data_IF_808682317608
#
_entry.id   IF_808682317608
#
_cell.length_a   1.000
_cell.length_b   1.000
_cell.length_c   1.000
_cell.angle_alpha   90.00
_cell.angle_beta   90.00
_cell.angle_gamma   90.00
#
_symmetry.space_group_name_H-M   'P 1'
#
loop_
_entity.id
_entity.type
_entity.pdbx_description
1 polymer ?
#
# COMPACT_ATOMS: atom_id res chain seq x y z
N UNK A 1 18.91 -7.61 -46.97
CA UNK A 1 18.56 -8.93 -47.61
C UNK A 1 17.00 -8.82 -46.83
N UNK A 2 16.05 -8.42 -48.02
CA UNK A 2 14.45 -8.34 -48.35
C UNK A 2 14.18 -9.38 -48.45
N UNK A 3 12.93 -9.87 -47.37
CA UNK A 3 11.63 -10.68 -47.48
C UNK A 3 10.71 -9.96 -46.92
N UNK A 4 9.72 -9.65 -47.10
CA UNK A 4 8.27 -9.71 -47.80
C UNK A 4 7.02 -10.68 -46.63
N UNK A 5 6.54 -10.05 -46.21
CA UNK A 5 5.02 -9.88 -46.45
C UNK A 5 4.55 -11.37 -46.34
N UNK A 6 3.97 -11.49 -45.68
CA UNK A 6 2.19 -12.13 -45.64
C UNK A 6 1.15 -12.01 -44.73
N UNK A 7 0.29 -11.26 -44.61
CA UNK A 7 -0.90 -10.79 -44.33
C UNK A 7 -1.75 -12.48 -44.76
N UNK A 8 -2.53 -13.03 -43.57
CA UNK A 8 -3.08 -13.74 -43.85
C UNK A 8 -4.93 -13.63 -42.61
N UNK A 9 -6.01 -13.48 -42.98
CA UNK A 9 -7.42 -13.13 -43.19
C UNK A 9 -8.36 -13.88 -41.88
N UNK A 10 -9.39 -13.20 -41.73
CA UNK A 10 -10.30 -13.22 -41.07
C UNK A 10 -10.78 -14.95 -40.89
N UNK A 11 -11.38 -15.79 -39.60
CA UNK A 11 -12.61 -16.40 -39.87
C UNK A 11 -13.52 -16.06 -38.25
N UNK A 12 -14.46 -15.17 -38.11
CA UNK A 12 -15.79 -15.13 -38.33
C UNK A 12 -16.31 -16.53 -37.66
N UNK A 13 -17.63 -16.05 -36.43
CA UNK A 13 -18.77 -16.84 -36.06
C UNK A 13 -18.18 -17.26 -34.53
N UNK A 14 -19.01 -16.80 -33.65
CA UNK A 14 -20.43 -16.44 -33.86
C UNK A 14 -20.83 -16.98 -32.80
N UNK A 15 -21.85 -16.47 -31.60
CA UNK A 15 -22.79 -17.24 -30.46
C UNK A 15 -23.22 -15.57 -29.77
N UNK A 16 -24.40 -15.28 -30.19
CA UNK A 16 -25.32 -14.39 -29.68
C UNK A 16 -26.65 -15.09 -28.82
N UNK A 17 -27.06 -15.57 -27.50
CA UNK A 17 -28.25 -16.19 -27.21
C UNK A 17 -28.69 -15.40 -26.04
N UNK A 18 -29.71 -14.82 -26.57
CA UNK A 18 -30.86 -13.97 -25.21
C UNK A 18 -31.48 -14.91 -24.75
N UNK A 19 -31.61 -14.67 -23.53
CA UNK A 19 -32.81 -14.42 -22.85
C UNK A 19 -33.22 -14.08 -21.83
N UNK A 20 -34.19 -12.87 -22.13
CA UNK A 20 -34.97 -11.71 -21.32
C UNK A 20 -36.08 -12.66 -20.68
N UNK A 21 -36.35 -12.51 -19.04
CA UNK A 21 -37.29 -13.04 -18.74
C UNK A 21 -37.69 -11.54 -18.16
N UNK A 22 -38.99 -11.38 -18.10
CA UNK A 22 -39.49 -10.29 -17.42
C UNK A 22 -40.33 -10.68 -16.03
N UNK A 23 -40.39 -10.12 -14.85
CA UNK A 23 -41.47 -9.75 -14.42
C UNK A 23 -41.47 -8.52 -13.66
N UNK A 24 -43.03 -7.68 -13.69
CA UNK A 24 -42.72 -6.24 -13.18
C UNK A 24 -43.79 -6.56 -11.40
N UNK A 25 -43.59 -5.66 -10.66
CA UNK A 25 -44.70 -5.52 -9.50
C UNK A 25 -44.92 -3.91 -9.47
N UNK A 26 -46.21 -3.51 -9.21
CA UNK A 26 -46.82 -2.34 -9.33
C UNK A 26 -46.92 -1.98 -7.47
N UNK A 27 -46.38 -0.72 -7.22
CA UNK A 27 -46.47 -0.32 -6.18
C UNK A 27 -46.95 1.02 -6.10
N UNK A 28 -48.51 1.83 -6.38
CA UNK A 28 -48.42 2.99 -6.55
C UNK A 28 -48.89 3.80 -4.80
N UNK A 29 -48.99 5.01 -4.76
CA UNK A 29 -49.33 5.62 -3.53
C UNK A 29 -48.79 7.15 -2.86
N UNK A 30 -48.81 8.34 -3.54
CA UNK A 30 -49.67 9.11 -3.52
C UNK A 30 -49.63 9.66 -2.47
N UNK A 31 -49.25 11.03 -2.97
CA UNK A 31 -49.32 12.74 -2.16
C UNK A 31 -50.20 12.84 -0.66
N UNK A 32 -49.28 13.85 -0.58
CA UNK A 32 -49.37 14.76 0.58
C UNK A 32 -48.65 15.98 1.02
N UNK A 33 -48.10 17.03 0.69
CA UNK A 33 -47.40 18.01 1.43
C UNK A 33 -48.68 19.01 1.90
N UNK A 34 -48.86 19.47 2.91
CA UNK A 34 -49.08 20.71 3.03
C UNK A 34 -47.42 21.47 4.07
N UNK A 35 -46.85 22.76 3.77
CA UNK A 35 -46.41 23.76 4.63
C UNK A 35 -46.45 23.84 5.98
N UNK A 36 -46.02 24.33 6.92
CA UNK A 36 -46.20 25.15 7.63
C UNK A 36 -45.18 25.16 8.30
N UNK A 37 -44.39 26.55 8.30
CA UNK A 37 -43.35 27.36 9.38
C UNK A 37 -43.23 26.86 10.71
N UNK A 38 -41.93 26.86 11.18
CA UNK A 38 -41.35 26.89 12.38
C UNK A 38 -39.82 27.08 12.50
N UNK A 39 -39.66 28.23 12.38
CA UNK A 39 -38.24 28.54 13.54
C UNK A 39 -37.25 28.11 13.14
N UNK A 40 -35.58 29.44 12.41
CA UNK A 40 -34.92 29.31 12.92
C UNK A 40 -34.38 28.80 13.91
N UNK A 41 -33.60 27.93 14.50
CA UNK A 41 -32.52 27.67 15.38
C UNK A 41 -31.16 27.59 15.36
N UNK A 42 -29.80 27.98 14.93
CA UNK A 42 -28.64 27.31 14.54
C UNK A 42 -28.43 26.31 15.47
N UNK A 43 -28.35 24.94 15.12
CA UNK A 43 -28.18 24.11 15.87
C UNK A 43 -26.48 23.68 15.22
N UNK A 44 -25.69 24.17 16.14
CA UNK A 44 -24.20 23.70 15.82
C UNK A 44 -24.33 22.54 16.26
N UNK A 45 -24.51 21.30 15.25
CA UNK A 45 -24.72 20.24 15.86
C UNK A 45 -23.46 19.81 14.48
N UNK A 46 -22.48 20.09 13.34
CA UNK A 46 -22.06 19.69 12.70
C UNK A 46 -20.36 19.26 12.62
N UNK A 47 -20.50 18.56 13.84
CA UNK A 47 -18.73 18.07 14.08
C UNK A 47 -18.72 16.40 15.15
N UNK A 48 -19.56 16.00 15.05
CA UNK A 48 -20.06 14.83 15.62
C UNK A 48 -19.94 13.59 14.92
N UNK A 49 -20.65 13.15 13.57
CA UNK A 49 -20.52 12.32 12.47
C UNK A 49 -19.13 12.09 11.46
N UNK A 50 -18.45 13.07 11.23
CA UNK A 50 -16.64 12.84 10.88
C UNK A 50 -16.33 12.14 11.90
N UNK A 51 -16.08 12.67 12.79
CA UNK A 51 -15.14 11.87 14.34
C UNK A 51 -15.97 10.81 14.34
N UNK A 52 -16.52 9.92 13.83
CA UNK A 52 -17.24 8.30 13.86
C UNK A 52 -16.13 7.64 12.85
N UNK A 53 -15.93 7.99 12.09
CA UNK A 53 -14.99 7.22 10.98
C UNK A 53 -13.89 7.62 10.65
N UNK A 54 -13.37 8.64 11.37
CA UNK A 54 -11.68 8.95 11.23
C UNK A 54 -11.29 7.91 11.59
N UNK A 55 -9.54 8.28 11.36
CA UNK A 55 -8.70 7.13 11.51
C UNK A 55 -7.30 7.66 11.47
N UNK A 56 -6.54 6.95 12.14
CA UNK A 56 -5.14 7.19 11.13
C UNK A 56 -4.39 5.78 11.77
N UNK A 57 -3.66 5.03 11.03
CA UNK A 57 -3.35 3.86 11.13
C UNK A 57 -1.60 4.01 10.48
N UNK A 58 -1.06 3.41 11.18
CA UNK A 58 0.22 3.44 11.13
C UNK A 58 1.03 2.16 10.24
N UNK A 59 1.49 1.50 9.67
CA UNK A 59 1.90 0.44 9.35
C UNK A 59 3.65 0.32 8.88
N UNK A 60 4.15 -0.41 9.45
CA UNK A 60 5.75 -1.32 8.75
C UNK A 60 5.78 -2.22 7.87
N UNK A 61 6.70 -2.05 7.30
CA UNK A 61 7.61 -3.65 6.26
C UNK A 61 8.30 -3.66 6.82
N UNK A 62 8.90 -4.96 7.38
CA UNK A 62 10.29 -5.05 8.06
C UNK A 62 10.45 -6.57 7.47
N UNK A 63 11.91 -6.98 6.63
CA UNK A 63 12.37 -8.13 6.25
C UNK A 63 12.49 -9.26 7.80
N UNK A 64 12.30 -10.65 6.93
CA UNK A 64 13.03 -11.17 8.49
C UNK A 64 13.51 -12.33 7.46
N UNK A 65 14.77 -12.96 7.66
CA UNK A 65 15.95 -12.12 9.04
C UNK A 65 15.75 -10.80 7.81
N UNK A 66 16.16 -10.10 8.94
CA UNK A 66 16.39 -7.90 8.75
C UNK A 66 17.63 -7.42 7.22
N UNK A 67 18.75 -8.67 7.15
CA UNK A 67 19.52 -8.69 6.33
C UNK A 67 18.73 -9.55 5.24
N UNK A 68 17.42 -10.03 4.99
CA UNK A 68 17.38 -10.85 3.81
C UNK A 68 17.28 -9.91 2.66
N UNK A 69 17.15 -8.83 2.68
CA UNK A 69 16.29 -8.02 1.35
C UNK A 69 18.38 -7.99 1.00
N UNK A 70 19.16 -7.58 1.67
CA UNK A 70 20.24 -7.09 1.36
C UNK A 70 21.22 -8.47 0.31
N UNK A 71 21.00 -9.28 1.30
CA UNK A 71 21.16 -10.59 0.88
C UNK A 71 20.91 -10.96 -0.79
N UNK A 72 19.95 -11.21 -0.76
CA UNK A 72 18.95 -10.97 -1.85
C UNK A 72 19.50 -10.07 -2.99
N UNK A 73 19.34 -8.91 -2.81
CA UNK A 73 20.09 -8.03 -3.83
C UNK A 73 21.18 -7.73 -3.91
N UNK A 74 22.35 -7.75 -3.11
CA UNK A 74 23.65 -7.06 -2.97
C UNK A 74 24.90 -7.82 -3.33
N UNK A 75 24.47 -9.18 -2.33
CA UNK A 75 25.46 -10.67 -2.40
C UNK A 75 26.31 -11.11 -3.05
N UNK A 76 25.52 -11.21 -4.49
CA UNK A 76 26.45 -11.65 -5.75
C UNK A 76 26.91 -10.42 -6.31
N UNK A 77 26.63 -9.26 -6.68
CA UNK A 77 27.37 -8.18 -6.82
C UNK A 77 28.44 -7.80 -5.92
N UNK A 78 28.08 -7.87 -5.05
CA UNK A 78 29.42 -7.50 -3.78
C UNK A 78 30.33 -8.74 -4.05
N UNK A 79 29.88 -10.68 -4.24
CA UNK A 79 31.16 -11.49 -4.28
C UNK A 79 31.81 -10.88 -5.67
N UNK A 80 31.17 -10.49 -6.48
CA UNK A 80 31.75 -10.03 -8.04
C UNK A 80 33.16 -9.06 -7.81
N UNK A 81 32.42 -8.31 -7.05
CA UNK A 81 33.23 -6.91 -6.77
C UNK A 81 34.57 -7.47 -5.57
N UNK A 82 34.33 -8.73 -5.37
CA UNK A 82 35.59 -8.69 -3.92
C UNK A 82 36.82 -9.30 -4.53
N UNK A 83 36.27 -10.17 -5.82
CA UNK A 83 37.18 -10.65 -6.93
C UNK A 83 37.81 -10.17 -7.86
N UNK A 84 37.27 -8.80 -8.24
CA UNK A 84 38.14 -8.01 -8.56
C UNK A 84 39.02 -7.26 -7.58
N UNK A 85 38.81 -6.65 -6.31
CA UNK A 85 39.52 -5.70 -5.47
C UNK A 85 40.84 -7.09 -4.90
N UNK A 86 40.77 -8.37 -5.06
CA UNK A 86 41.86 -9.08 -4.71
C UNK A 86 42.55 -8.87 -6.00
N UNK A 87 42.28 -8.96 -7.38
CA UNK A 87 42.90 -9.24 -8.48
C UNK A 87 43.67 -7.55 -8.51
N UNK A 88 43.21 -6.35 -7.68
CA UNK A 88 43.76 -5.14 -7.41
C UNK A 88 44.68 -5.29 -5.98
N UNK A 89 44.68 -6.51 -5.65
CA UNK A 89 45.27 -6.01 -4.30
C UNK A 89 44.46 -4.80 -3.28
N UNK A 90 43.60 -4.34 -3.50
CA UNK A 90 42.47 -3.41 -3.07
C UNK A 90 41.98 -4.10 -1.68
N UNK A 91 42.77 -3.25 -0.48
CA UNK A 91 41.60 -3.68 0.68
C UNK A 91 40.04 -3.78 0.71
N UNK A 92 39.35 -4.80 1.09
CA UNK A 92 38.21 -4.93 1.12
C UNK A 92 37.15 -4.24 1.97
N UNK A 93 35.91 -3.80 1.75
CA UNK A 93 35.09 -3.23 3.03
C UNK A 93 34.00 -4.44 3.64
N UNK A 94 34.37 -4.12 4.76
CA UNK A 94 33.12 -5.88 5.19
C UNK A 94 31.78 -5.58 4.78
N UNK A 95 30.88 -6.40 4.91
CA UNK A 95 29.56 -6.48 3.98
C UNK A 95 28.30 -5.81 5.42
N UNK A 96 27.58 -5.04 4.81
CA UNK A 96 26.93 -4.77 6.06
C UNK A 96 25.99 -5.32 6.80
N UNK A 97 25.63 -4.99 8.12
CA UNK A 97 24.40 -5.74 8.14
C UNK A 97 22.96 -4.57 8.58
N UNK A 98 22.25 -5.25 8.23
CA UNK A 98 20.63 -4.02 8.87
C UNK A 98 21.03 -4.54 10.77
N UNK A 99 20.05 -3.44 11.24
CA UNK A 99 19.91 -3.20 12.36
C UNK A 99 18.82 -4.11 12.93
N UNK A 100 18.99 -5.01 14.01
CA UNK A 100 17.74 -5.85 14.41
C UNK A 100 16.51 -5.39 14.38
N UNK A 101 16.35 -4.39 14.55
CA UNK A 101 14.81 -2.82 14.16
C UNK A 101 14.87 -2.62 13.21
N UNK A 102 15.25 -3.42 11.87
CA UNK A 102 15.34 -2.46 10.39
C UNK A 102 14.10 -2.18 9.88
N UNK A 103 13.64 -1.21 9.57
CA UNK A 103 12.42 -1.07 8.78
C UNK A 103 12.35 -1.06 7.74
N UNK A 104 11.54 -1.48 6.47
CA UNK A 104 11.96 -0.67 5.35
C UNK A 104 11.13 0.27 4.72
N UNK A 105 9.95 0.34 4.77
CA UNK A 105 8.95 1.32 4.82
C UNK A 105 8.15 1.45 6.13
N UNK A 106 7.69 2.56 6.08
CA UNK A 106 6.42 3.37 6.86
C UNK A 106 6.21 3.16 5.75
N UNK A 107 4.06 3.01 6.51
CA UNK A 107 2.95 3.74 5.39
C UNK A 107 2.06 4.14 6.47
N UNK A 108 1.65 5.33 6.42
CA UNK A 108 0.40 5.78 7.59
C UNK A 108 -0.41 6.17 5.87
N UNK A 109 -1.71 5.93 7.12
CA UNK A 109 -2.96 6.38 6.45
C UNK A 109 -4.20 7.24 7.26
N UNK A 110 -4.46 8.07 6.66
CA UNK A 110 -5.40 9.13 7.34
C UNK A 110 -6.88 9.16 6.46
N UNK A 111 -7.85 9.10 7.43
CA UNK A 111 -8.91 9.35 6.82
C UNK A 111 -9.82 10.47 7.87
N UNK A 112 -10.58 10.82 7.22
CA UNK A 112 -11.70 11.85 8.58
C UNK A 112 -12.99 11.13 7.66
N UNK A 113 -13.07 10.12 6.96
CA UNK A 113 -14.50 9.60 6.34
C UNK A 113 -14.78 9.96 5.15
N UNK A 114 -14.56 11.17 4.59
CA UNK A 114 -14.54 11.94 3.41
C UNK A 114 -13.25 11.97 2.17
N UNK A 115 -11.85 12.29 3.01
CA UNK A 115 -10.83 12.14 2.67
C UNK A 115 -9.85 11.26 2.83
N UNK A 116 -9.23 10.78 2.59
CA UNK A 116 -8.09 10.09 2.39
C UNK A 116 -6.63 10.27 1.59
N UNK A 117 -5.58 9.58 3.11
CA UNK A 117 -4.13 9.92 2.80
C UNK A 117 -3.45 8.51 2.96
N UNK A 118 -2.85 8.66 1.61
CA UNK A 118 -1.18 7.45 2.12
C UNK A 118 0.34 8.04 1.83
N UNK A 119 0.72 8.06 2.92
CA UNK A 119 2.04 8.62 3.22
C UNK A 119 3.05 7.21 3.56
N UNK A 120 4.01 7.04 1.86
CA UNK A 120 4.78 5.94 2.11
C UNK A 120 6.31 6.79 2.46
N UNK A 121 6.93 5.99 3.17
CA UNK A 121 8.17 6.71 3.60
C UNK A 121 9.48 5.46 3.71
N UNK A 122 9.99 5.33 2.63
CA UNK A 122 10.67 4.52 3.07
C UNK A 122 11.94 5.03 4.17
N UNK A 123 12.50 3.94 4.90
CA UNK A 123 13.35 4.40 5.98
C UNK A 123 15.12 4.13 5.90
N UNK A 124 15.45 3.38 4.86
CA UNK A 124 16.55 3.09 5.07
C UNK A 124 16.50 2.95 3.29
N UNK A 125 18.25 3.37 2.33
CA UNK A 125 18.19 2.83 1.49
C UNK A 125 19.68 2.09 1.29
N UNK A 126 19.89 1.33 0.41
CA UNK A 126 21.19 0.62 0.06
C UNK A 126 22.05 1.72 -0.71
N UNK A 127 22.83 2.26 -0.80
CA UNK A 127 23.53 2.93 -1.77
C UNK A 127 24.75 1.73 -2.22
N UNK A 128 24.77 1.13 -3.27
CA UNK A 128 25.69 0.71 -4.09
C UNK A 128 27.09 1.52 -5.31
N UNK A 129 26.64 2.71 -5.50
CA UNK A 129 28.12 3.27 -5.93
C UNK A 129 28.85 3.21 -5.89
N UNK A 130 29.37 2.93 -4.28
CA UNK A 130 31.31 2.82 -4.15
C UNK A 130 31.06 0.89 -4.54
N UNK A 131 30.43 -0.06 -4.74
CA UNK A 131 30.60 -1.30 -4.76
C UNK A 131 31.19 -1.34 -6.29
N UNK A 132 32.36 -1.01 -6.10
CA UNK A 132 33.51 -1.21 -7.47
C UNK A 132 34.58 -1.57 -6.56
N UNK A 133 35.27 -2.54 -7.51
CA UNK A 133 36.98 -3.04 -6.86
C UNK A 133 37.44 -1.88 -6.71
N UNK A 134 38.05 -0.98 -7.26
CA UNK A 134 39.08 0.05 -6.58
C UNK A 134 38.80 0.71 -5.80
N UNK A 135 37.08 0.79 -4.98
CA UNK A 135 37.10 1.46 -3.65
C UNK A 135 36.47 0.42 -2.67
N UNK A 136 37.06 -0.83 -3.02
CA UNK A 136 37.31 -1.44 -2.16
C UNK A 136 35.30 -2.07 -1.43
N UNK A 137 34.65 -2.31 -2.62
CA UNK A 137 33.39 -3.19 -2.69
C UNK A 137 32.27 -2.51 -1.64
N UNK A 138 32.63 -0.75 -1.22
CA UNK A 138 31.86 -0.67 -0.35
C UNK A 138 29.99 -0.41 -0.91
N UNK A 139 29.60 -1.19 0.70
CA UNK A 139 27.63 -0.69 0.48
C UNK A 139 27.32 -0.35 1.34
N UNK A 140 26.72 0.95 1.19
CA UNK A 140 26.35 1.47 2.88
C UNK A 140 24.92 1.66 3.01
N UNK A 141 24.35 1.72 4.01
CA UNK A 141 22.82 1.87 4.51
C UNK A 141 22.69 2.85 5.01
N UNK A 142 22.13 4.12 4.53
CA UNK A 142 21.61 5.20 4.71
C UNK A 142 20.29 5.44 5.08
N UNK A 143 20.10 6.57 6.56
CA UNK A 143 18.60 6.49 5.90
C UNK A 143 17.88 7.54 4.82
N UNK A 144 16.98 6.91 4.07
CA UNK A 144 15.69 7.92 3.00
C UNK A 144 14.96 8.64 3.52
N UNK A 145 14.83 9.89 3.16
CA UNK A 145 14.31 10.51 3.09
C UNK A 145 13.14 11.33 2.07
N UNK A 146 13.52 10.23 1.12
CA UNK A 146 12.06 10.13 0.24
C UNK A 146 11.00 9.58 0.67
N UNK A 147 9.49 10.64 0.33
CA UNK A 147 8.54 10.13 0.53
C UNK A 147 7.79 10.40 -0.46
N UNK A 148 6.06 9.22 -0.58
CA UNK A 148 5.38 9.61 -1.84
C UNK A 148 4.25 9.78 -0.67
N UNK A 149 2.95 10.87 -1.23
CA UNK A 149 1.93 11.01 -0.13
C UNK A 149 0.92 10.84 -1.09
N UNK A 150 -0.36 9.77 -1.22
CA UNK A 150 -1.64 9.88 -2.15
C UNK A 150 -2.35 10.33 -1.11
N UNK A 151 -3.22 11.99 -1.89
CA UNK A 151 -4.33 12.35 -1.36
C UNK A 151 -5.25 11.65 -2.24
N UNK A 152 -6.56 11.27 -1.49
CA UNK A 152 -7.63 11.68 -2.09
C UNK A 152 -8.60 12.46 -1.38
N UNK A 153 -9.45 13.96 -2.42
CA UNK A 153 -10.73 14.17 -1.84
C UNK A 153 -11.48 15.06 -2.72
N UNK A 154 -12.29 14.87 -2.73
CA UNK A 154 -13.60 15.49 -3.56
C UNK A 154 -13.69 14.61 -4.91
N UNK A 155 -13.34 13.69 -5.06
CA UNK A 155 -13.46 12.64 -5.98
C UNK A 155 -12.25 13.53 -6.71
N UNK A 156 -11.55 13.54 -6.28
CA UNK A 156 -9.80 13.74 -7.37
C UNK A 156 -8.53 13.35 -6.55
N UNK A 157 -7.83 12.27 -7.22
CA UNK A 157 -6.41 12.23 -6.99
C UNK A 157 -4.85 12.96 -7.15
N UNK A 158 -4.46 13.16 -6.16
CA UNK A 158 -3.33 13.85 -5.91
C UNK A 158 -1.88 12.76 -5.97
N UNK A 159 -1.04 13.04 -6.28
CA UNK A 159 0.23 12.12 -5.99
C UNK A 159 1.56 13.58 -6.13
N UNK A 160 1.97 13.40 -4.54
CA UNK A 160 3.60 13.81 -4.50
C UNK A 160 4.38 13.18 -3.74
N UNK A 161 5.63 13.09 -5.00
CA UNK A 161 6.30 12.54 -4.24
C UNK A 161 7.49 14.18 -3.94
N UNK A 162 8.17 13.38 -2.39
CA UNK A 162 9.38 14.42 -2.32
C UNK A 162 10.72 14.09 -1.38
N UNK A 163 11.42 14.30 -0.93
CA UNK A 163 12.69 14.19 -0.25
C UNK A 163 12.81 15.61 0.68
N UNK A 164 13.62 15.25 1.88
CA UNK A 164 13.29 16.39 3.20
C UNK A 164 13.89 17.29 2.60
N UNK A 165 15.27 17.04 1.62
CA UNK A 165 15.83 18.87 1.11
C UNK A 165 14.86 19.63 0.21
N UNK A 166 13.70 19.56 0.34
CA UNK A 166 12.83 20.04 -0.53
C UNK A 166 12.67 19.92 -1.91
N UNK A 167 12.69 19.11 -2.56
CA UNK A 167 12.62 18.69 -3.87
C UNK A 167 11.16 17.86 -4.29
N UNK A 168 10.50 18.60 -4.76
CA UNK A 168 9.03 18.13 -4.60
C UNK A 168 8.10 17.79 -6.30
N UNK A 169 7.64 16.68 -6.23
CA UNK A 169 7.04 16.38 -7.31
C UNK A 169 5.39 16.50 -7.61
N UNK A 170 4.91 17.23 -7.95
CA UNK A 170 3.16 16.96 -7.80
C UNK A 170 2.79 15.90 -9.59
N UNK A 171 2.06 14.84 -9.31
CA UNK A 171 1.02 14.59 -10.68
C UNK A 171 -0.13 14.41 -10.36
N UNK A 172 -0.97 15.29 -11.12
CA UNK A 172 -2.60 14.95 -10.66
C UNK A 172 -2.99 14.61 -12.07
N UNK A 173 -2.02 13.45 -13.16
CA UNK A 173 -3.35 12.34 -13.23
C UNK A 173 -4.67 12.07 -12.71
N UNK A 174 -5.74 12.73 -13.48
CA UNK A 174 -6.52 11.64 -13.48
C UNK A 174 -7.14 10.58 -14.01
N UNK A 175 -5.82 10.18 -14.49
CA UNK A 175 -5.92 8.66 -15.23
C UNK A 175 -6.12 7.79 -14.16
N UNK A 176 -7.33 7.14 -14.37
CA UNK A 176 -7.87 6.04 -13.33
C UNK A 176 -7.62 5.83 -12.18
N UNK A 177 -7.82 6.24 -11.44
CA UNK A 177 -8.88 5.93 -9.88
C UNK A 177 -8.11 4.30 -9.22
N UNK A 178 -6.90 3.94 -9.36
CA UNK A 178 -6.59 2.57 -9.16
C UNK A 178 -5.26 2.66 -8.15
N UNK A 179 -5.06 4.05 -7.85
CA UNK A 179 -3.40 4.14 -7.12
C UNK A 179 -3.85 3.63 -5.61
N UNK A 180 -4.67 4.03 -5.14
CA UNK A 180 -4.85 3.48 -3.74
C UNK A 180 -5.43 2.46 -3.68
N UNK A 181 -4.51 1.55 -4.26
CA UNK A 181 -4.10 -0.08 -3.83
C UNK A 181 -3.68 -0.38 -2.31
N UNK A 182 -4.75 -0.65 -0.97
CA UNK A 182 -3.98 -1.21 -0.07
C UNK A 182 -3.43 -2.29 -1.08
N UNK A 183 -2.66 -3.49 0.02
CA UNK A 183 -2.04 -4.42 -0.60
C UNK A 183 -3.42 -5.32 -1.12
N UNK A 184 -3.76 -5.50 -2.14
CA UNK A 184 -5.42 -5.92 -2.46
C UNK A 184 -5.90 -7.05 -1.36
N UNK A 185 -6.58 -6.05 -0.27
CA UNK A 185 -7.61 -7.10 0.58
C UNK A 185 -8.65 -7.72 -0.41
N UNK A 186 -9.14 -8.65 0.03
CA UNK A 186 -10.44 -9.62 -0.69
C UNK A 186 -11.51 -8.73 -0.84
N UNK A 187 -11.96 -8.67 -1.98
CA UNK A 187 -13.15 -8.00 -2.14
C UNK A 187 -14.40 -7.68 -1.18
N UNK A 188 -14.57 -8.88 -0.43
CA UNK A 188 -15.32 -9.06 0.44
C UNK A 188 -14.80 -9.44 2.27
N UNK A 189 -14.74 -8.47 3.31
CA UNK A 189 -14.04 -8.92 4.62
C UNK A 189 -14.69 -10.49 5.41
N UNK A 190 -15.92 -10.81 4.16
CA UNK A 190 -16.69 -12.31 4.94
C UNK A 190 -15.98 -13.40 5.22
N UNK A 191 -14.02 -13.70 4.57
CA UNK A 191 -13.07 -14.44 4.50
C UNK A 191 -12.16 -14.21 5.93
N UNK A 192 -12.46 -13.06 6.26
CA UNK A 192 -11.75 -13.03 7.51
C UNK A 192 -11.87 -13.54 9.04
N UNK A 193 -11.59 -14.41 9.59
CA UNK A 193 -12.85 -14.97 10.56
C UNK A 193 -11.69 -15.67 11.91
N UNK A 194 -9.95 -15.45 11.40
CA UNK A 194 -9.47 -16.43 12.45
C UNK A 194 -9.13 -14.64 13.56
N UNK A 195 -9.13 -14.76 14.80
CA UNK A 195 -9.15 -13.34 15.61
C UNK A 195 -7.07 -13.33 16.04
N UNK A 196 -6.87 -12.57 15.74
CA UNK A 196 -5.26 -11.93 16.16
C UNK A 196 -5.21 -11.01 16.59
N UNK A 197 -4.35 -10.70 17.71
CA UNK A 197 -4.21 -9.25 18.31
C UNK A 197 -2.46 -8.67 17.72
N UNK A 198 -2.02 -7.69 17.31
CA UNK A 198 -0.62 -7.32 16.91
C UNK A 198 -0.80 -5.49 17.46
N UNK A 199 0.61 -5.51 17.70
CA UNK A 199 0.97 -4.12 18.54
C UNK A 199 -0.19 -3.49 19.89
N UNK A 200 -1.38 -4.41 20.15
CA UNK A 200 -2.11 -4.03 20.99
C UNK A 200 -3.67 -3.35 20.01
N UNK A 201 -3.83 -3.73 19.02
CA UNK A 201 -4.61 -3.65 17.38
C UNK A 201 -5.65 -5.26 17.67
N UNK A 202 -7.30 -5.36 17.62
CA UNK A 202 -7.43 -6.54 17.39
C UNK A 202 -7.93 -6.77 15.80
N UNK A 203 -7.44 -7.80 15.46
CA UNK A 203 -7.67 -7.89 13.93
C UNK A 203 -8.23 -9.38 13.92
N UNK A 204 -8.94 -9.36 12.16
CA UNK A 204 -9.27 -10.63 11.71
C UNK A 204 -8.39 -11.38 10.71
N UNK A 205 -8.14 -12.00 10.34
CA UNK A 205 -7.12 -13.08 9.40
C UNK A 205 -7.98 -14.10 8.38
N UNK A 206 -7.22 -14.06 7.59
CA UNK A 206 -7.93 -14.93 6.45
C UNK A 206 -7.32 -16.38 7.41
N UNK A 207 -8.24 -17.19 7.07
CA UNK A 207 -8.08 -18.68 7.51
C UNK A 207 -6.70 -19.34 6.66
N UNK A 208 -5.71 -20.08 7.74
CA UNK A 208 -4.65 -20.88 7.10
C UNK A 208 -5.41 -21.60 5.87
N UNK A 209 -6.38 -22.08 5.83
CA UNK A 209 -7.18 -23.06 4.76
C UNK A 209 -7.64 -22.20 3.44
N UNK A 210 -7.03 -20.87 3.54
CA UNK A 210 -7.99 -20.21 2.57
C UNK A 210 -7.21 -20.57 1.49
N UNK A 211 -7.45 -20.15 0.29
CA UNK A 211 -6.29 -20.18 -1.38
C UNK A 211 -5.73 -18.99 -1.58
N UNK A 212 -6.22 -18.00 -0.58
CA UNK A 212 -4.99 -16.70 -1.23
C UNK A 212 -3.84 -17.08 0.36
N UNK A 213 -4.00 -18.38 0.93
CA UNK A 213 -3.22 -17.84 2.53
C UNK A 213 -2.06 -19.46 2.03
N UNK A 214 -1.06 -19.36 0.42
CA UNK A 214 -0.19 -20.08 0.46
C UNK A 214 0.96 -19.72 0.45
N UNK A 215 2.00 -20.31 0.95
CA UNK A 215 3.45 -20.50 0.71
C UNK A 215 4.13 -19.57 0.06
N UNK A 216 3.53 -19.48 -1.20
CA UNK A 216 3.42 -18.67 -2.55
C UNK A 216 3.19 -17.48 -2.69
N UNK A 217 2.69 -17.36 -1.68
CA UNK A 217 1.96 -15.32 -2.11
C UNK A 217 1.76 -14.38 -0.86
N UNK A 218 1.28 -15.62 0.27
CA UNK A 218 0.60 -14.97 1.52
C UNK A 218 1.25 -16.03 2.81
N UNK A 219 1.88 -16.01 3.91
CA UNK A 219 1.76 -16.52 4.76
C UNK A 219 0.36 -16.43 5.77
N UNK A 220 0.32 -15.24 5.55
CA UNK A 220 -0.90 -14.35 6.69
C UNK A 220 -0.91 -13.20 6.46
N UNK A 221 -2.67 -12.85 6.33
CA UNK A 221 -3.02 -11.19 5.74
C UNK A 221 -4.34 -11.47 6.97
N UNK A 222 -4.27 -9.99 7.28
CA UNK A 222 -5.43 -9.40 8.19
C UNK A 222 -5.63 -8.21 8.49
N UNK A 223 -6.83 -7.80 8.32
CA UNK A 223 -7.76 -6.46 8.69
C UNK A 223 -8.03 -6.05 10.04
N UNK A 224 -8.56 -4.75 10.43
CA UNK A 224 -9.22 -4.61 11.12
C UNK A 224 -10.74 -5.27 11.68
N UNK A 225 -10.81 -5.31 13.05
CA UNK A 225 -11.52 -6.38 13.05
C UNK A 225 -13.33 -5.91 12.90
N UNK A 226 -13.35 -4.53 13.10
CA UNK A 226 -14.46 -4.32 12.46
C UNK A 226 -14.53 -3.48 10.94
N UNK A 227 -15.41 -4.26 10.08
CA UNK A 227 -15.98 -4.03 8.56
C UNK A 227 -16.30 -1.95 8.60
N UNK A 228 -15.60 -1.57 7.47
CA UNK A 228 -15.77 -0.81 6.80
C UNK A 228 -15.04 0.60 7.88
N UNK A 229 -14.55 0.61 9.07
CA UNK A 229 -14.21 1.06 9.93
C UNK A 229 -12.63 1.60 9.42
N UNK A 230 -11.39 0.41 9.44
CA UNK A 230 -10.54 1.20 8.09
C UNK A 230 -9.93 0.92 6.76
N UNK A 231 -10.83 1.50 6.37
CA UNK A 231 -10.52 1.58 5.01
C UNK A 231 -9.72 2.51 4.00
N UNK A 232 -9.16 2.11 2.90
CA UNK A 232 -8.90 3.19 1.43
C UNK A 232 -10.51 3.76 1.35
N UNK A 233 -10.17 4.62 0.54
CA UNK A 233 -11.42 5.38 -0.48
C UNK A 233 -12.19 4.90 -1.36
N UNK A 234 -11.06 3.71 -1.92
CA UNK A 234 -12.64 2.66 -2.35
C UNK A 234 -13.41 1.22 -2.16
N UNK A 235 -13.25 1.52 0.00
CA UNK A 235 -13.94 0.75 0.87
C UNK A 235 -12.89 -0.41 0.83
N UNK A 236 -12.38 -0.32 0.50
CA UNK A 236 -11.19 -1.81 0.48
C UNK A 236 -10.52 -1.60 2.09
N UNK A 237 -10.62 -2.65 2.21
CA UNK A 237 -9.95 -2.96 4.27
C UNK A 237 -8.33 -2.60 3.78
N UNK A 238 -7.54 -1.73 4.65
CA UNK A 238 -6.68 -1.44 4.69
C UNK A 238 -6.02 -3.54 5.73
N UNK A 239 -5.07 -3.62 4.82
CA UNK A 239 -4.06 -4.72 5.58
C UNK A 239 -3.39 -4.30 6.89
N UNK A 240 -3.70 -4.96 7.64
CA UNK A 240 -2.95 -3.97 9.04
C UNK A 240 -1.62 -5.08 9.62
N UNK A 241 -2.23 -6.38 9.04
CA UNK A 241 -0.58 -7.48 9.04
C UNK A 241 -0.44 -8.61 7.78
N UNK A 242 0.62 -8.39 7.69
CA UNK A 242 0.55 -9.86 6.46
C UNK A 242 2.08 -9.96 6.68
N UNK A 243 2.60 -11.32 6.48
CA UNK A 243 3.82 -12.04 5.99
C UNK A 243 3.37 -12.91 4.77
N UNK A 244 4.43 -12.25 3.89
CA UNK A 244 4.92 -12.66 2.42
C UNK A 244 6.48 -12.89 2.28
N UNK A 245 6.21 -13.83 1.43
CA UNK A 245 7.29 -14.63 0.15
C UNK A 245 7.48 -13.73 -0.74
N UNK A 246 8.60 -13.27 -0.86
CA UNK A 246 8.79 -12.24 -1.66
C UNK A 246 9.60 -12.92 -3.06
N UNK A 247 9.78 -14.10 -2.63
CA UNK A 247 10.90 -14.78 -3.79
C UNK A 247 10.56 -16.46 -4.18
N UNK A 248 9.20 -16.55 -4.21
CA UNK A 248 9.02 -17.96 -4.17
C UNK A 248 9.31 -19.30 -5.50
N UNK A 249 10.75 -18.85 -5.81
CA UNK A 249 11.59 -19.34 -6.64
C UNK A 249 12.57 -19.41 -7.02
N UNK A 250 13.57 -18.44 -6.31
CA UNK A 250 14.61 -18.35 -6.07
C UNK A 250 15.47 -18.33 -5.01
N UNK A 251 15.83 -19.45 -4.61
CA UNK A 251 16.96 -19.88 -3.22
C UNK A 251 18.11 -18.66 -3.11
N UNK A 252 18.02 -17.72 -3.55
CA UNK A 252 18.94 -16.51 -3.64
C UNK A 252 19.31 -16.33 -2.01
N UNK A 253 17.81 -16.01 -1.69
CA UNK A 253 17.87 -15.71 -0.12
C UNK A 253 16.48 -15.89 0.61
N UNK A 254 16.01 -16.99 1.56
CA UNK A 254 14.36 -16.98 1.76
C UNK A 254 14.41 -15.95 2.84
N UNK A 255 13.74 -14.74 2.56
CA UNK A 255 13.64 -13.46 3.12
C UNK A 255 12.23 -13.69 3.58
N UNK A 256 11.03 -13.41 4.49
CA UNK A 256 9.82 -12.89 4.53
C UNK A 256 9.50 -11.56 4.50
N UNK A 257 8.32 -10.61 3.87
CA UNK A 257 8.51 -9.67 4.41
C UNK A 257 7.07 -9.21 5.10
N UNK A 258 6.99 -8.81 6.61
CA UNK A 258 5.84 -8.65 7.64
C UNK A 258 5.84 -7.42 7.37
N UNK A 259 4.41 -6.87 6.87
CA UNK A 259 3.85 -5.61 7.40
C UNK A 259 2.87 -5.73 8.65
N UNK A 260 3.00 -5.26 9.54
CA UNK A 260 2.49 -4.82 10.65
C UNK A 260 2.33 -3.60 11.06
N UNK A 261 0.79 -3.26 11.70
CA UNK A 261 0.39 -1.69 12.42
C UNK A 261 1.36 -2.05 13.41
N UNK A 262 1.78 -0.25 13.80
CA UNK A 262 2.21 -0.05 14.79
C UNK A 262 1.64 0.66 15.64
N UNK A 263 0.46 1.69 14.89
CA UNK A 263 -0.33 2.18 15.67
C UNK A 263 -1.95 2.34 14.89
N UNK A 264 -2.79 2.06 15.72
CA UNK A 264 -3.95 2.90 15.07
C UNK A 264 -4.67 3.77 16.14
N UNK A 265 -5.49 4.48 15.58
CA UNK A 265 -6.03 5.50 16.37
C UNK A 265 -7.39 5.72 15.45
N UNK A 266 -8.77 5.27 16.28
CA UNK A 266 -9.98 6.19 15.48
C UNK A 266 -10.56 7.31 16.37
N UNK A 267 -11.42 7.89 15.28
CA UNK A 267 -12.34 9.04 15.95
C UNK A 267 -11.82 10.34 16.41
N UNK A 268 -10.47 10.28 16.18
CA UNK A 268 -9.77 11.33 16.29
C UNK A 268 -9.69 11.94 15.44
N UNK A 269 -10.11 13.64 15.72
CA UNK A 269 -10.00 14.57 15.28
C UNK A 269 -8.57 15.13 14.15
N UNK A 270 -8.80 15.15 13.01
CA UNK A 270 -7.94 14.84 11.87
C UNK A 270 -7.86 16.94 11.64
N UNK A 271 -6.52 16.84 11.19
CA UNK A 271 -6.25 18.22 10.94
C UNK A 271 -6.78 18.68 9.15
N UNK A 272 -7.71 18.88 8.46
CA UNK A 272 -8.29 19.12 7.27
C UNK A 272 -6.88 19.61 6.37
N UNK A 273 -5.54 20.06 6.46
CA UNK A 273 -4.68 20.48 6.07
C UNK A 273 -3.69 19.15 5.69
N UNK A 274 -3.81 18.06 6.02
CA UNK A 274 -3.45 16.80 5.75
C UNK A 274 -3.52 16.07 4.01
N UNK A 275 -5.23 16.61 3.75
CA UNK A 275 -5.45 16.70 2.81
C UNK A 275 -5.14 17.67 1.83
N UNK A 276 -4.57 18.58 1.75
CA UNK A 276 -3.95 19.68 1.33
C UNK A 276 -2.32 19.31 0.58
N UNK A 277 -2.30 19.74 -0.89
CA UNK A 277 -0.77 19.57 -1.49
C UNK A 277 0.14 20.29 -0.34
N UNK A 278 -0.34 21.67 -0.35
CA UNK A 278 0.74 22.58 0.39
C UNK A 278 1.30 22.04 1.61
N UNK A 279 0.81 21.22 1.95
CA UNK A 279 1.24 20.74 3.14
C UNK A 279 2.56 19.97 2.98
N UNK A 280 2.68 19.73 1.82
CA UNK A 280 3.79 18.32 1.05
C UNK A 280 4.91 19.22 0.34
N UNK A 281 4.77 20.23 -0.43
CA UNK A 281 5.10 21.14 -1.51
C UNK A 281 5.77 22.75 -0.64
N UNK A 282 7.08 22.45 -0.88
CA UNK A 282 8.11 23.75 0.34
C UNK A 282 8.10 25.06 -1.42
#
# INVERSE_FOLDING_TARGET
MRFNGMAVSRLIQGLAILAACCLPLVGCGSSGSPSDDHVTAPSAATSSSAAVNSYEAVVIDRPTPADGMLHGMGDMAYKLCLAGAEALHVPVKPYPRMPDDYVMQRTTYISDGHSWLKKTEPVYKVDLDNLRAEKGCEITVVPDKSFEVVIESGGKQINVSGHDDGTTSVDTSDDNASAFNARNPIETNDGYTDKRTVAGVNLRCLPKSSPIITSKAAIDMCVYEKDGVVTTSDKKSIVLYQNVDPLNDKQMAPYTVITEVRSLKLGTTIDPRVFKVETYTR
#
